data_IF_154033611315
#
_entry.id   IF_154033611315
#
_cell.length_a   1.000
_cell.length_b   1.000
_cell.length_c   1.000
_cell.angle_alpha   90.00
_cell.angle_beta   90.00
_cell.angle_gamma   90.00
#
_symmetry.space_group_name_H-M   'P 1'
#
loop_
_entity.id
_entity.type
_entity.pdbx_description
1 polymer ?
#
# COMPACT_ATOMS: atom_id res chain seq x y z
N UNK A 1 -15.69 -21.04 22.58
CA UNK A 1 -16.03 -20.56 21.19
C UNK A 1 -16.82 -19.77 21.22
N UNK A 2 -17.69 -19.20 21.70
CA UNK A 2 -18.72 -18.02 21.49
C UNK A 2 -18.76 -16.74 21.80
N UNK A 3 -17.63 -16.33 22.67
CA UNK A 3 -17.09 -14.88 22.58
C UNK A 3 -16.35 -14.35 21.28
N UNK A 4 -15.36 -15.02 20.93
CA UNK A 4 -14.55 -14.85 19.79
C UNK A 4 -15.88 -14.66 18.41
N UNK A 5 -16.36 -15.23 18.08
CA UNK A 5 -17.38 -15.00 17.19
C UNK A 5 -18.18 -13.64 17.26
N UNK A 6 -18.80 -13.49 18.45
CA UNK A 6 -19.38 -12.55 18.73
C UNK A 6 -18.82 -10.99 18.26
N UNK A 7 -17.25 -10.82 18.97
CA UNK A 7 -16.53 -9.70 18.66
C UNK A 7 -15.74 -9.91 17.60
N UNK A 8 -15.36 -10.88 16.84
CA UNK A 8 -14.99 -10.74 15.58
C UNK A 8 -16.55 -9.98 14.59
N UNK A 9 -17.93 -10.29 14.52
CA UNK A 9 -18.63 -9.92 14.28
C UNK A 9 -19.27 -8.30 14.81
N UNK A 10 -18.63 -8.04 15.54
CA UNK A 10 -18.75 -6.94 15.83
C UNK A 10 -17.58 -5.47 15.09
N UNK A 11 -16.29 -6.15 14.99
CA UNK A 11 -15.46 -5.74 14.43
C UNK A 11 -15.32 -5.57 12.74
N UNK A 12 -16.03 -6.39 12.06
CA UNK A 12 -16.37 -6.30 11.06
C UNK A 12 -17.39 -5.72 10.23
N UNK A 13 -18.32 -5.48 11.29
CA UNK A 13 -19.58 -4.35 11.48
C UNK A 13 -19.15 -3.03 11.49
N UNK A 14 -17.89 -2.53 12.45
CA UNK A 14 -17.54 -0.98 12.20
C UNK A 14 -16.98 -1.22 11.03
N UNK A 15 -16.21 -1.89 10.57
CA UNK A 15 -15.19 -1.53 9.01
C UNK A 15 -16.68 -1.23 7.94
N UNK A 16 -17.34 -2.66 7.85
CA UNK A 16 -18.46 -1.87 6.98
C UNK A 16 -19.06 -0.91 6.95
N UNK A 17 -19.64 -0.36 8.35
CA UNK A 17 -19.89 1.45 8.93
C UNK A 17 -19.08 2.26 8.60
N UNK A 18 -17.97 2.30 8.44
CA UNK A 18 -16.66 2.93 7.96
C UNK A 18 -16.83 2.96 6.39
N UNK A 19 -16.59 1.72 5.67
CA UNK A 19 -16.78 2.03 4.69
C UNK A 19 -17.80 2.78 3.77
N UNK A 20 -19.16 2.00 4.34
CA UNK A 20 -20.87 2.74 4.47
C UNK A 20 -20.68 4.03 4.67
N UNK A 21 -20.34 4.77 5.65
CA UNK A 21 -19.68 6.43 5.76
C UNK A 21 -19.54 7.07 4.62
N UNK A 22 -18.16 6.38 4.26
CA UNK A 22 -17.24 7.32 3.53
C UNK A 22 -17.60 7.13 2.00
N UNK A 23 -18.73 5.53 1.71
CA UNK A 23 -19.19 6.10 0.23
C UNK A 23 -20.38 6.81 0.40
N UNK A 24 -21.03 6.71 1.67
CA UNK A 24 -22.25 7.78 1.66
C UNK A 24 -21.41 9.57 1.56
N UNK A 25 -20.73 9.75 2.34
CA UNK A 25 -19.75 11.03 2.04
C UNK A 25 -19.59 11.31 0.82
N UNK A 26 -19.29 10.28 -0.21
CA UNK A 26 -18.95 10.78 -1.72
C UNK A 26 -20.05 10.47 -2.28
N UNK A 27 -21.06 10.03 -2.23
CA UNK A 27 -21.67 10.10 -2.76
C UNK A 27 -22.68 11.33 -2.55
N UNK A 28 -22.78 11.96 -1.18
CA UNK A 28 -23.72 13.37 -1.28
C UNK A 28 -22.45 14.48 -1.54
N UNK A 29 -21.30 14.40 -1.53
CA UNK A 29 -20.45 15.53 -2.65
C UNK A 29 -20.62 15.72 -4.01
N UNK A 30 -21.45 13.86 -4.58
CA UNK A 30 -21.48 14.15 -6.01
C UNK A 30 -23.19 15.02 -5.93
N UNK A 31 -23.92 14.66 -4.97
CA UNK A 31 -25.22 14.84 -5.30
C UNK A 31 -25.38 16.23 -4.99
N UNK A 32 -24.50 16.74 -4.10
CA UNK A 32 -24.07 18.25 -4.25
C UNK A 32 -23.66 19.18 -4.93
N UNK A 33 -22.66 18.54 -5.57
CA UNK A 33 -21.82 18.96 -6.77
C UNK A 33 -23.05 19.06 -8.26
N UNK A 34 -24.29 18.06 -8.07
CA UNK A 34 -25.27 17.72 -9.02
C UNK A 34 -26.13 19.29 -8.62
N UNK A 35 -26.24 19.02 -7.37
CA UNK A 35 -27.00 20.43 -7.01
C UNK A 35 -26.36 21.89 -7.54
N UNK A 36 -25.43 22.19 -7.36
CA UNK A 36 -25.15 23.53 -7.64
C UNK A 36 -25.06 23.46 -8.89
N UNK A 37 -24.69 22.46 -9.67
CA UNK A 37 -25.05 22.87 -11.37
C UNK A 37 -26.65 22.70 -12.17
N UNK A 38 -27.68 22.18 -11.23
CA UNK A 38 -28.75 22.51 -11.30
C UNK A 38 -28.91 23.82 -10.94
N UNK A 39 -28.43 24.10 -9.80
CA UNK A 39 -29.04 25.85 -9.18
C UNK A 39 -28.72 26.87 -10.18
N UNK A 40 -27.47 26.52 -11.28
CA UNK A 40 -27.05 27.57 -12.36
C UNK A 40 -27.36 27.48 -13.40
N UNK A 41 -28.92 27.33 -13.67
CA UNK A 41 -29.48 27.26 -14.73
C UNK A 41 -29.60 28.47 -15.71
N UNK A 42 -29.35 29.62 -15.06
CA UNK A 42 -29.49 31.00 -16.29
C UNK A 42 -27.71 30.76 -16.97
N UNK A 43 -26.83 30.02 -16.75
CA UNK A 43 -25.22 29.72 -17.18
C UNK A 43 -25.28 28.72 -18.19
N UNK A 44 -26.26 27.86 -17.66
CA UNK A 44 -25.80 26.47 -17.99
C UNK A 44 -25.45 26.15 -19.15
N UNK A 45 -25.47 26.50 -20.69
CA UNK A 45 -25.44 26.77 -21.93
C UNK A 45 -24.13 27.05 -22.09
N UNK A 46 -23.30 28.26 -21.17
CA UNK A 46 -22.37 28.67 -21.25
C UNK A 46 -21.41 27.98 -20.61
N UNK A 47 -21.67 27.46 -19.40
CA UNK A 47 -20.85 26.40 -18.11
C UNK A 47 -20.62 24.97 -19.12
N UNK A 48 -21.70 24.42 -20.05
CA UNK A 48 -21.47 23.22 -21.11
C UNK A 48 -20.41 22.85 -22.02
N UNK A 49 -20.45 24.46 -22.41
CA UNK A 49 -19.84 24.61 -23.80
C UNK A 49 -18.50 25.17 -22.97
N UNK A 50 -18.22 25.64 -21.95
CA UNK A 50 -16.94 25.80 -21.61
C UNK A 50 -16.28 24.49 -21.21
N UNK A 51 -17.11 23.85 -20.25
CA UNK A 51 -16.82 22.19 -19.78
C UNK A 51 -16.53 21.57 -21.06
N UNK A 52 -17.00 21.46 -22.00
CA UNK A 52 -16.72 20.75 -23.51
C UNK A 52 -15.34 21.26 -24.06
N UNK A 53 -15.22 22.00 -24.37
CA UNK A 53 -13.54 23.41 -24.81
C UNK A 53 -12.87 22.43 -23.31
N UNK A 54 -13.04 22.57 -22.13
CA UNK A 54 -11.69 22.00 -21.28
C UNK A 54 -11.92 20.48 -21.26
N UNK A 55 -12.95 19.74 -21.54
CA UNK A 55 -12.70 18.33 -21.42
C UNK A 55 -11.86 17.59 -22.57
N UNK A 56 -11.94 18.52 -24.10
CA UNK A 56 -11.18 18.02 -25.20
C UNK A 56 -9.97 18.37 -24.67
N UNK A 57 -9.28 19.57 -24.01
CA UNK A 57 -8.10 19.93 -23.73
C UNK A 57 -7.35 19.07 -22.62
N UNK A 58 -8.40 18.12 -21.77
CA UNK A 58 -7.96 17.24 -20.82
C UNK A 58 -7.87 16.11 -21.59
N UNK A 59 -8.76 15.79 -21.96
CA UNK A 59 -8.28 14.01 -23.10
C UNK A 59 -7.23 14.21 -23.70
N UNK A 60 -6.84 15.27 -24.25
CA UNK A 60 -5.44 15.27 -25.43
C UNK A 60 -4.21 15.45 -24.34
N UNK A 61 -4.56 16.11 -23.16
CA UNK A 61 -3.37 15.65 -21.70
C UNK A 61 -3.47 14.30 -21.64
N UNK A 62 -4.39 13.91 -21.17
CA UNK A 62 -4.70 12.33 -20.66
C UNK A 62 -3.82 11.19 -21.91
N UNK A 63 -4.11 11.61 -23.47
CA UNK A 63 -4.03 11.20 -24.60
C UNK A 63 -1.98 11.02 -24.60
N UNK A 64 -1.86 12.12 -24.68
CA UNK A 64 -0.09 12.22 -24.38
C UNK A 64 0.94 12.03 -23.21
N UNK A 65 0.08 11.83 -22.35
CA UNK A 65 0.61 10.46 -21.11
C UNK A 65 1.27 9.41 -21.09
N UNK A 66 2.61 9.18 -20.68
CA UNK A 66 3.34 7.61 -20.98
C UNK A 66 2.68 6.29 -19.84
N UNK A 67 1.26 6.74 -20.43
CA UNK A 67 0.55 5.64 -19.20
C UNK A 67 0.55 4.62 -20.08
N UNK A 68 -0.36 3.19 -19.59
CA UNK A 68 -1.10 1.94 -20.62
C UNK A 68 -2.17 2.61 -20.90
N UNK A 69 -2.43 2.39 -22.02
CA UNK A 69 -3.74 2.82 -22.57
C UNK A 69 -5.11 1.94 -21.97
N UNK A 70 -5.18 1.02 -20.94
CA UNK A 70 -5.90 0.45 -20.37
C UNK A 70 -6.25 1.37 -19.21
N UNK A 71 -5.35 2.30 -19.06
CA UNK A 71 -5.55 3.75 -17.76
C UNK A 71 -6.11 4.60 -18.22
N UNK A 72 -6.02 5.11 -19.60
CA UNK A 72 -6.15 6.11 -19.99
C UNK A 72 -7.92 5.61 -20.61
N UNK A 73 -8.23 4.96 -21.39
CA UNK A 73 -9.02 4.48 -22.09
C UNK A 73 -10.27 4.67 -21.36
N UNK A 74 -10.65 4.50 -20.14
CA UNK A 74 -11.79 5.04 -19.66
C UNK A 74 -12.17 5.64 -19.18
N UNK A 75 -10.72 6.77 -18.74
CA UNK A 75 -11.27 8.06 -18.62
C UNK A 75 -11.60 8.42 -19.96
N UNK A 76 -10.72 8.83 -20.76
CA UNK A 76 -11.04 9.50 -22.05
C UNK A 76 -12.70 9.06 -22.42
N UNK A 77 -12.93 7.74 -22.28
CA UNK A 77 -14.30 7.61 -22.91
C UNK A 77 -15.22 8.32 -22.18
N UNK A 78 -15.22 8.18 -20.51
CA UNK A 78 -16.00 8.95 -19.86
C UNK A 78 -16.17 10.68 -19.56
N UNK A 79 -15.23 11.28 -19.78
CA UNK A 79 -14.63 12.18 -20.51
C UNK A 79 -15.84 12.93 -21.73
N UNK A 80 -15.52 12.16 -22.84
CA UNK A 80 -16.33 12.63 -23.60
C UNK A 80 -17.81 12.39 -23.81
N UNK A 81 -17.94 10.55 -23.10
CA UNK A 81 -19.59 10.63 -23.33
C UNK A 81 -20.85 11.67 -21.90
N UNK A 82 -19.78 12.11 -21.19
CA UNK A 82 -20.37 12.69 -19.61
C UNK A 82 -19.25 14.25 -19.60
N UNK A 83 -19.36 15.15 -20.19
CA UNK A 83 -17.97 15.90 -19.87
C UNK A 83 -18.20 16.75 -18.73
N UNK A 84 -19.61 17.44 -17.98
CA UNK A 84 -19.19 17.86 -16.28
C UNK A 84 -19.07 16.69 -15.71
N UNK A 85 -19.50 15.19 -15.48
CA UNK A 85 -19.01 14.03 -15.08
C UNK A 85 -17.83 13.47 -14.57
N UNK A 86 -18.06 13.48 -15.98
CA UNK A 86 -16.80 12.86 -16.09
C UNK A 86 -14.91 13.47 -16.04
N UNK A 87 -15.49 14.95 -16.27
CA UNK A 87 -14.29 16.01 -15.94
C UNK A 87 -14.50 15.88 -14.21
N UNK A 88 -15.29 16.02 -13.46
CA UNK A 88 -15.77 15.96 -12.06
C UNK A 88 -14.86 14.79 -11.58
N UNK A 89 -15.17 14.11 -11.79
CA UNK A 89 -14.83 12.31 -11.10
C UNK A 89 -13.07 12.35 -11.49
N UNK A 90 -12.68 12.59 -12.77
CA UNK A 90 -11.16 12.71 -13.34
C UNK A 90 -10.27 13.68 -12.23
N UNK A 91 -11.01 14.72 -11.92
CA UNK A 91 -10.36 16.01 -10.46
C UNK A 91 -10.49 15.04 -9.46
N UNK A 92 -11.44 14.41 -9.45
CA UNK A 92 -11.91 13.82 -7.77
C UNK A 92 -10.70 12.27 -7.81
N UNK A 93 -10.69 11.33 -8.79
CA UNK A 93 -10.29 10.40 -8.69
C UNK A 93 -8.73 10.14 -9.50
N UNK A 94 -9.04 10.65 -11.02
CA UNK A 94 -8.19 10.52 -11.57
C UNK A 94 -6.71 11.25 -11.71
N UNK A 95 -6.63 12.52 -10.93
CA UNK A 95 -5.49 12.97 -10.90
C UNK A 95 -4.82 12.89 -9.59
N UNK A 96 -4.02 12.27 -10.18
CA UNK A 96 -2.66 11.99 -9.06
C UNK A 96 -1.74 12.94 -8.53
N UNK A 97 -2.71 14.81 -8.48
CA UNK A 97 -1.52 15.57 -8.00
C UNK A 97 -1.13 15.48 -6.66
N UNK A 98 -1.95 15.24 -5.51
CA UNK A 98 -1.20 15.03 -4.69
C UNK A 98 -0.05 14.17 -4.42
N UNK A 99 0.44 12.89 -5.21
CA UNK A 99 0.75 12.24 -5.03
C UNK A 99 2.29 12.39 -5.30
N UNK A 100 2.60 13.36 -6.20
CA UNK A 100 3.81 14.17 -6.55
C UNK A 100 4.53 14.57 -5.29
N UNK A 101 4.13 15.11 -4.02
CA UNK A 101 4.51 15.47 -3.14
C UNK A 101 5.23 14.36 -2.59
N UNK A 102 4.27 13.27 -2.31
CA UNK A 102 4.44 11.97 -1.90
C UNK A 102 5.65 11.32 -2.69
N UNK A 103 5.46 11.37 -3.85
CA UNK A 103 6.90 10.67 -4.71
C UNK A 103 7.81 11.16 -4.71
N UNK A 104 8.01 12.62 -4.52
CA UNK A 104 9.29 13.53 -4.64
C UNK A 104 9.70 12.87 -3.11
N UNK A 105 9.25 12.74 -1.58
CA UNK A 105 9.51 12.50 -0.57
C UNK A 105 10.35 10.89 -1.01
N UNK A 106 9.46 9.81 -1.48
CA UNK A 106 10.05 8.54 -1.69
C UNK A 106 11.37 8.70 -2.63
N UNK A 107 11.43 9.46 -3.58
CA UNK A 107 12.50 10.09 -4.40
C UNK A 107 13.54 10.32 -3.43
N UNK A 108 13.70 10.75 -2.81
CA UNK A 108 14.30 11.63 -1.74
C UNK A 108 15.16 10.51 -0.30
N UNK A 109 14.32 9.43 -0.35
CA UNK A 109 14.02 8.16 0.83
C UNK A 109 15.16 7.71 -0.61
N UNK A 110 14.57 7.22 -1.41
CA UNK A 110 15.48 6.50 -2.57
C UNK A 110 16.63 6.53 -2.91
N UNK A 111 17.13 8.17 -3.12
CA UNK A 111 18.49 8.93 -3.16
C UNK A 111 19.50 8.14 -2.26
N UNK A 112 19.02 8.42 -0.65
CA UNK A 112 19.95 8.02 0.01
C UNK A 112 20.06 6.40 0.11
N UNK A 113 18.60 5.67 0.31
CA UNK A 113 18.54 4.36 0.48
C UNK A 113 19.53 3.56 -0.68
N UNK A 114 19.21 3.93 -1.65
CA UNK A 114 19.67 2.72 -2.85
C UNK A 114 21.23 2.51 -3.00
N UNK A 115 21.79 3.73 -2.29
CA UNK A 115 23.21 3.45 -2.43
C UNK A 115 24.30 2.85 -1.23
N UNK A 116 22.75 2.62 -0.51
CA UNK A 116 23.28 1.70 0.90
C UNK A 116 23.36 -0.07 0.24
N UNK A 117 22.89 0.15 -1.06
CA UNK A 117 22.46 -1.56 -1.08
C UNK A 117 24.00 -2.33 -1.82
N UNK A 118 25.09 -3.04 -1.16
CA UNK A 118 26.15 -3.23 -1.84
C UNK A 118 25.70 -4.37 -3.50
N UNK A 119 26.20 -3.97 -4.04
CA UNK A 119 26.75 -4.10 -5.46
C UNK A 119 28.07 -5.59 -5.60
N UNK A 120 27.24 -6.42 -6.10
CA UNK A 120 28.23 -7.45 -6.05
C UNK A 120 28.31 -8.00 -7.73
N UNK A 121 29.40 -7.55 -8.23
CA UNK A 121 29.71 -8.05 -9.08
C UNK A 121 29.65 -9.05 -10.04
N UNK A 122 31.07 -9.33 -8.98
CA UNK A 122 31.43 -11.22 -9.41
C UNK A 122 30.27 -12.07 -9.31
N UNK A 123 29.29 -12.09 -8.52
CA UNK A 123 28.10 -12.27 -8.52
C UNK A 123 27.02 -12.47 -9.78
N UNK A 124 27.07 -11.11 -10.37
CA UNK A 124 26.32 -11.17 -11.07
C UNK A 124 26.99 -11.70 -12.60
N UNK A 125 28.00 -11.70 -12.78
CA UNK A 125 28.87 -12.13 -14.03
C UNK A 125 28.88 -13.64 -13.84
N UNK A 126 28.68 -14.46 -12.57
CA UNK A 126 28.32 -15.79 -12.35
C UNK A 126 27.21 -16.10 -12.75
N UNK A 127 26.38 -15.49 -12.42
CA UNK A 127 24.95 -15.98 -13.10
C UNK A 127 24.90 -15.48 -14.41
N UNK A 128 25.27 -14.48 -14.61
CA UNK A 128 25.50 -14.54 -16.63
C UNK A 128 26.19 -15.16 -17.10
N UNK A 129 27.43 -16.06 -16.47
CA UNK A 129 28.19 -17.51 -16.88
C UNK A 129 27.25 -18.47 -17.20
N UNK A 130 26.81 -18.91 -15.83
CA UNK A 130 25.66 -20.06 -16.05
C UNK A 130 24.57 -19.73 -16.44
N UNK A 131 23.73 -19.15 -16.35
CA UNK A 131 22.49 -18.91 -16.67
C UNK A 131 22.22 -17.58 -17.00
N UNK A 132 22.63 -17.18 -18.90
CA UNK A 132 22.50 -15.81 -19.22
C UNK A 132 20.88 -15.93 -19.55
N UNK A 133 19.89 -16.06 -19.18
CA UNK A 133 18.42 -15.72 -19.12
C UNK A 133 18.40 -14.99 -17.70
N UNK A 134 18.17 -15.81 -16.55
CA UNK A 134 18.93 -15.44 -15.49
C UNK A 134 19.42 -13.84 -15.22
N UNK A 135 20.77 -14.20 -15.82
CA UNK A 135 21.55 -12.84 -15.56
C UNK A 135 20.89 -11.76 -16.39
N UNK A 136 20.03 -11.84 -17.58
CA UNK A 136 19.60 -10.95 -18.45
C UNK A 136 18.25 -10.27 -17.61
N UNK A 137 17.55 -10.88 -17.10
CA UNK A 137 16.61 -11.06 -15.48
C UNK A 137 17.12 -10.00 -14.85
N UNK A 138 18.29 -10.36 -14.13
CA UNK A 138 18.81 -9.91 -13.12
C UNK A 138 19.45 -7.77 -13.80
N UNK A 139 19.97 -8.41 -14.65
CA UNK A 139 20.38 -6.63 -15.39
C UNK A 139 19.86 -5.92 -15.07
N UNK A 140 18.19 -6.24 -15.70
CA UNK A 140 16.88 -5.72 -15.78
C UNK A 140 16.47 -5.30 -14.67
N UNK A 141 16.40 -6.37 -13.77
CA UNK A 141 15.86 -5.67 -12.59
C UNK A 141 16.71 -4.19 -11.69
N UNK A 142 18.30 -4.87 -11.57
CA UNK A 142 19.10 -4.05 -11.34
C UNK A 142 18.99 -2.71 -12.13
N UNK A 143 18.90 -2.21 -13.27
CA UNK A 143 18.56 -1.18 -13.91
C UNK A 143 17.81 -0.43 -13.89
N UNK A 144 16.47 -1.10 -13.88
CA UNK A 144 14.89 -0.55 -13.86
C UNK A 144 14.60 -0.01 -12.00
N UNK A 145 14.83 -1.23 -11.61
CA UNK A 145 14.39 -0.97 -9.85
C UNK A 145 15.21 -1.04 -9.29
N UNK A 146 16.84 -0.72 -9.56
CA UNK A 146 18.19 -0.68 -8.18
C UNK A 146 18.25 -1.47 -7.83
N UNK A 147 18.05 -2.80 -7.73
CA UNK A 147 18.25 -3.67 -7.34
C UNK A 147 19.09 -5.10 -7.34
N UNK A 148 20.11 -5.05 -7.07
CA UNK A 148 21.14 -5.78 -7.07
C UNK A 148 21.17 -7.18 -7.22
N UNK A 149 21.57 -8.16 -7.42
CA UNK A 149 21.27 -9.75 -7.11
C UNK A 149 22.32 -9.91 -6.23
N UNK A 150 22.03 -10.51 -5.34
CA UNK A 150 22.07 -11.11 -4.19
C UNK A 150 23.03 -13.16 -4.52
N UNK A 151 23.96 -13.74 -3.33
CA UNK A 151 23.42 -14.82 -3.54
C UNK A 151 24.05 -15.34 -1.68
N UNK A 152 24.12 -16.49 -1.45
CA UNK A 152 23.97 -17.00 0.00
C UNK A 152 22.80 -16.89 0.63
N UNK A 153 21.65 -16.69 -0.57
CA UNK A 153 20.23 -16.48 0.12
C UNK A 153 19.63 -18.14 0.29
N UNK A 154 19.01 -18.54 1.40
CA UNK A 154 18.50 -19.85 1.79
C UNK A 154 17.12 -19.42 1.94
N UNK A 155 16.33 -19.90 0.97
CA UNK A 155 15.06 -19.88 0.49
C UNK A 155 14.35 -21.11 1.33
N UNK A 156 13.39 -21.20 1.85
CA UNK A 156 12.58 -21.65 2.46
C UNK A 156 10.96 -21.66 1.86
N UNK A 157 10.18 -22.71 0.78
CA UNK A 157 8.92 -22.29 0.65
C UNK A 157 7.79 -22.93 0.79
N UNK A 158 6.69 -22.38 1.29
CA UNK A 158 5.64 -23.21 2.49
C UNK A 158 4.51 -23.44 0.99
N UNK A 159 4.00 -24.97 0.71
CA UNK A 159 2.73 -24.91 -0.11
C UNK A 159 1.64 -24.36 0.63
N UNK A 160 1.89 -24.79 1.78
CA UNK A 160 0.39 -24.14 3.01
C UNK A 160 0.44 -23.08 3.28
N UNK A 161 -0.56 -21.90 3.70
CA UNK A 161 -0.66 -21.17 4.60
C UNK A 161 -0.28 -21.57 6.11
N UNK A 162 -1.12 -22.38 6.25
CA UNK A 162 -1.00 -22.75 8.11
C UNK A 162 0.19 -23.25 8.55
N UNK A 163 0.99 -24.08 7.18
CA UNK A 163 2.67 -24.23 7.48
C UNK A 163 3.59 -23.28 7.39
N UNK A 164 3.37 -22.04 6.88
CA UNK A 164 3.73 -20.53 6.98
C UNK A 164 3.42 -19.94 7.98
N UNK A 165 2.32 -19.77 8.65
CA UNK A 165 2.01 -19.21 9.83
C UNK A 165 3.04 -20.06 11.10
N UNK A 166 2.71 -21.24 10.73
CA UNK A 166 3.89 -21.87 11.98
C UNK A 166 5.22 -21.47 12.23
N UNK A 167 6.07 -21.75 11.14
CA UNK A 167 7.32 -21.19 10.50
C UNK A 167 7.40 -19.84 10.97
N UNK A 168 6.62 -18.58 10.80
CA UNK A 168 6.23 -17.49 10.84
C UNK A 168 6.60 -17.24 12.38
N UNK A 169 5.87 -17.89 13.72
CA UNK A 169 5.33 -17.56 14.73
C UNK A 169 7.16 -17.80 15.33
N UNK A 170 7.17 -19.48 14.56
CA UNK A 170 8.65 -19.57 15.49
C UNK A 170 9.72 -19.16 15.12
N UNK A 171 9.82 -18.16 14.48
CA UNK A 171 10.91 -17.48 13.98
C UNK A 171 10.73 -16.19 14.31
N UNK A 172 9.41 -15.58 14.48
CA UNK A 172 9.36 -14.73 15.42
C UNK A 172 9.48 -14.83 17.07
N UNK A 173 9.42 -16.03 17.73
CA UNK A 173 9.83 -16.14 18.87
C UNK A 173 11.41 -16.14 19.11
N UNK A 174 12.15 -16.03 18.02
CA UNK A 174 13.40 -16.13 18.18
C UNK A 174 14.05 -14.81 18.07
N UNK A 175 13.01 -13.81 17.57
CA UNK A 175 13.44 -12.01 17.38
C UNK A 175 14.55 -12.09 18.91
N UNK A 176 15.62 -11.48 18.27
CA UNK A 176 16.37 -10.94 19.63
C UNK A 176 16.11 -9.00 19.25
N UNK A 177 16.31 -8.47 18.39
CA UNK A 177 16.48 -7.06 18.66
C UNK A 177 15.35 -6.29 17.94
N UNK A 178 15.28 -7.05 16.71
CA UNK A 178 13.62 -6.24 15.70
C UNK A 178 12.90 -7.22 15.21
N UNK A 179 11.26 -6.76 14.95
CA UNK A 179 10.69 -7.66 14.32
C UNK A 179 9.73 -6.34 13.42
N UNK A 180 10.00 -6.00 11.78
CA UNK A 180 9.41 -4.93 11.69
C UNK A 180 8.48 -5.97 10.87
N UNK A 181 7.35 -5.16 10.70
CA UNK A 181 6.09 -5.95 9.75
C UNK A 181 5.46 -5.30 9.27
N UNK A 182 5.01 -5.46 7.88
CA UNK A 182 4.59 -4.70 7.28
C UNK A 182 3.45 -5.15 5.99
N UNK A 183 2.24 -5.19 6.06
CA UNK A 183 1.32 -5.74 5.51
C UNK A 183 -0.10 -4.93 5.28
N UNK A 184 -0.49 -5.59 3.46
CA UNK A 184 -1.79 -4.95 2.96
C UNK A 184 -2.81 -5.46 3.74
N UNK A 185 -3.34 -6.85 4.41
CA UNK A 185 -4.40 -6.48 4.81
C UNK A 185 -3.74 -7.04 6.29
N UNK A 186 -5.06 -6.83 7.49
CA UNK A 186 -4.85 -7.50 8.49
C UNK A 186 -5.98 -7.41 9.51
N UNK A 187 -6.68 -9.28 9.44
CA UNK A 187 -7.60 -9.25 9.89
C UNK A 187 -7.39 -9.75 11.35
N UNK A 188 -8.10 -8.76 12.48
CA UNK A 188 -7.81 -9.24 14.11
C UNK A 188 -8.61 -10.23 14.34
N UNK A 189 -7.88 -11.66 13.69
CA UNK A 189 -8.69 -13.15 13.96
C UNK A 189 -7.77 -13.83 14.46
N UNK A 190 -7.77 -15.12 14.07
CA UNK A 190 -6.98 -16.02 14.92
C UNK A 190 -5.36 -16.32 14.68
N UNK A 191 -5.62 -15.98 13.07
CA UNK A 191 -3.75 -15.81 12.87
C UNK A 191 -3.06 -14.94 13.46
N UNK A 192 -3.83 -13.54 13.25
CA UNK A 192 -2.87 -12.36 14.08
C UNK A 192 -3.25 -12.71 15.64
N UNK A 193 -4.55 -13.23 16.02
CA UNK A 193 -4.21 -13.07 17.37
C UNK A 193 -3.31 -13.70 18.28
N UNK A 194 -1.89 -14.68 17.35
CA UNK A 194 -1.63 -15.72 17.67
C UNK A 194 -0.24 -14.72 17.13
N UNK A 195 -0.01 -14.39 16.29
CA UNK A 195 1.13 -13.52 16.03
C UNK A 195 1.40 -11.93 16.95
N UNK A 196 0.28 -11.48 17.47
CA UNK A 196 0.22 -10.53 18.21
C UNK A 196 0.91 -10.95 19.57
N UNK A 197 0.26 -12.08 20.14
CA UNK A 197 0.45 -12.96 21.59
C UNK A 197 1.92 -12.74 21.18
N UNK A 198 2.95 -13.06 20.56
CA UNK A 198 4.37 -13.19 20.29
C UNK A 198 4.83 -12.10 20.24
N UNK A 199 4.38 -11.18 19.52
CA UNK A 199 4.65 -9.90 19.37
C UNK A 199 5.04 -9.25 21.02
N UNK A 200 3.87 -9.51 21.49
CA UNK A 200 3.88 -9.18 22.77
C UNK A 200 4.98 -9.45 23.68
N UNK A 201 4.97 -10.35 23.54
CA UNK A 201 6.01 -11.42 24.33
C UNK A 201 7.37 -11.08 24.02
N UNK A 202 7.59 -10.43 22.62
CA UNK A 202 9.45 -10.15 22.08
C UNK A 202 9.55 -8.65 22.49
N UNK A 203 8.24 -7.77 22.81
CA UNK A 203 8.38 -6.29 23.53
C UNK A 203 8.56 -6.18 24.78
N UNK A 204 7.88 -7.27 25.67
CA UNK A 204 8.20 -7.77 27.15
C UNK A 204 10.04 -7.70 27.34
N UNK A 205 10.62 -8.84 25.89
CA UNK A 205 11.73 -9.04 26.22
C UNK A 205 12.93 -8.12 25.72
N UNK A 206 12.33 -7.07 25.34
CA UNK A 206 13.05 -5.45 24.37
C UNK A 206 13.64 -5.68 23.26
N UNK A 207 12.77 -6.32 22.78
CA UNK A 207 12.85 -6.28 21.11
C UNK A 207 11.58 -5.14 20.63
N UNK A 208 12.75 -4.38 19.69
CA UNK A 208 11.61 -3.26 19.09
C UNK A 208 10.86 -4.33 17.77
N UNK A 209 9.46 -3.76 18.15
CA UNK A 209 8.49 -4.25 17.00
C UNK A 209 7.69 -2.89 16.58
N UNK A 210 7.80 -3.21 15.25
CA UNK A 210 6.64 -2.19 13.94
C UNK A 210 6.14 -2.92 13.72
N UNK A 211 4.95 -2.39 13.55
CA UNK A 211 3.70 -3.06 12.57
C UNK A 211 3.35 -1.56 11.92
N UNK A 212 3.26 -2.29 10.38
CA UNK A 212 2.58 -1.24 9.30
C UNK A 212 1.63 -1.79 8.65
N UNK A 213 0.52 -1.47 8.23
CA UNK A 213 -0.90 -1.63 7.27
C UNK A 213 -1.17 -0.94 6.86
N UNK A 214 -2.03 -1.01 5.45
CA UNK A 214 -2.43 -0.22 4.40
C UNK A 214 -4.33 -0.27 5.37
N UNK A 215 -4.40 1.58 4.95
CA UNK A 215 -5.59 1.02 5.91
C UNK A 215 -7.05 0.71 4.86
N UNK A 216 -7.53 0.87 3.27
CA UNK A 216 -7.99 -0.17 2.67
C UNK A 216 -8.05 -1.37 2.60
N UNK A 217 -7.13 -1.69 3.03
CA UNK A 217 -6.88 -3.32 2.60
C UNK A 217 -7.46 -3.89 4.11
N UNK A 218 -7.25 -2.99 5.14
CA UNK A 218 -7.49 -3.52 6.47
C UNK A 218 -9.62 -3.30 6.46
N UNK A 219 -9.90 -2.31 5.75
CA UNK A 219 -11.00 -1.19 6.02
C UNK A 219 -11.85 -2.66 7.14
N UNK A 220 -11.94 -3.46 6.39
CA UNK A 220 -13.40 -4.34 6.71
C UNK A 220 -13.32 -5.37 8.39
N UNK A 221 -11.60 -5.32 8.16
CA UNK A 221 -10.93 -6.33 9.54
C UNK A 221 -10.76 -5.69 10.74
N UNK A 222 -10.05 -4.14 10.63
CA UNK A 222 -9.63 -4.04 11.89
C UNK A 222 -10.13 -2.45 12.01
N UNK A 223 -10.38 -2.29 12.80
CA UNK A 223 -11.21 -0.83 13.66
C UNK A 223 -10.22 0.05 13.77
N UNK A 224 -11.23 1.52 14.08
CA UNK A 224 -10.03 2.91 14.12
C UNK A 224 -9.25 2.70 15.31
N UNK A 225 -9.21 1.94 16.69
CA UNK A 225 -8.49 2.21 17.82
C UNK A 225 -7.19 0.76 17.37
N UNK A 226 -7.31 0.52 16.47
CA UNK A 226 -6.18 -1.12 16.40
C UNK A 226 -4.78 -0.72 16.21
N UNK A 227 -4.39 0.43 15.42
CA UNK A 227 -3.33 1.02 15.66
C UNK A 227 -2.66 1.61 17.28
N UNK A 228 -3.86 2.29 18.24
CA UNK A 228 -3.42 2.56 19.36
C UNK A 228 -3.60 1.14 20.12
N UNK A 229 -4.49 0.56 20.15
CA UNK A 229 -4.40 -0.44 20.92
C UNK A 229 -2.85 -1.19 20.88
N UNK A 230 -2.18 -1.32 19.65
CA UNK A 230 -1.27 -2.10 19.68
C UNK A 230 0.28 -1.29 20.55
N UNK A 231 -0.44 0.16 19.97
CA UNK A 231 0.56 1.14 20.55
C UNK A 231 0.34 1.09 22.46
N UNK A 232 -0.26 0.65 22.81
CA UNK A 232 -0.95 0.19 24.25
C UNK A 232 0.18 -0.83 24.94
N UNK A 233 0.28 -1.67 23.77
CA UNK A 233 1.04 -2.83 24.23
C UNK A 233 2.64 -2.72 24.41
N UNK A 234 3.27 -1.80 24.15
CA UNK A 234 4.38 -1.18 23.26
C UNK A 234 4.66 -1.66 21.92
N UNK A 235 4.07 -2.17 20.92
CA UNK A 235 4.34 -2.40 19.63
C UNK A 235 4.08 -0.92 19.00
N UNK A 236 5.24 -0.41 18.52
CA UNK A 236 5.25 0.77 17.12
C UNK A 236 4.10 0.65 15.66
N UNK A 237 2.85 1.11 15.94
CA UNK A 237 2.01 0.83 14.61
C UNK A 237 1.79 2.21 14.09
N UNK A 238 2.08 1.80 12.56
CA UNK A 238 1.65 3.25 11.37
C UNK A 238 0.57 2.57 10.22
N UNK A 239 -0.33 3.53 10.22
CA UNK A 239 -1.29 3.34 9.07
C UNK A 239 -0.93 3.91 8.16
N UNK A 240 -1.05 3.11 6.90
CA UNK A 240 -0.72 3.85 5.32
C UNK A 240 -1.97 4.30 5.02
N UNK A 241 -2.02 5.28 4.52
CA UNK A 241 -3.06 6.13 3.74
C UNK A 241 -4.46 6.13 4.53
N UNK A 242 -4.23 6.92 5.03
CA UNK A 242 -5.65 6.37 6.24
C UNK A 242 -7.19 6.90 5.37
N UNK A 243 -8.05 6.12 5.54
CA UNK A 243 -9.13 6.97 4.71
C UNK A 243 -10.13 7.45 5.31
N UNK A 244 -9.79 8.62 5.22
CA UNK A 244 -10.98 9.67 5.99
C UNK A 244 -12.03 10.21 4.95
N UNK A 245 -13.21 10.43 5.62
CA UNK A 245 -14.42 11.04 5.27
C UNK A 245 -13.97 12.61 4.17
N UNK A 246 -14.53 12.55 2.98
CA UNK A 246 -14.13 13.80 2.55
C UNK A 246 -13.47 12.82 0.96
N UNK A 247 -13.09 14.13 0.02
CA UNK A 247 -12.36 14.09 -1.03
C UNK A 247 -10.98 13.75 -1.15
N UNK A 248 -11.21 12.27 -1.03
CA UNK A 248 -10.07 11.51 -0.97
C UNK A 248 -9.48 11.24 -2.11
N UNK A 249 -8.63 12.23 -2.40
CA UNK A 249 -7.84 11.84 -4.04
C UNK A 249 -6.91 10.92 -4.38
N UNK A 250 -6.62 10.42 -2.96
CA UNK A 250 -4.98 9.28 -2.49
C UNK A 250 -5.60 7.37 -2.71
N UNK A 251 -7.18 7.42 -3.08
CA UNK A 251 -7.60 6.09 -3.20
C UNK A 251 -6.79 5.11 -3.77
N UNK A 252 -6.21 5.01 -4.74
CA UNK A 252 -5.19 4.52 -5.51
C UNK A 252 -3.80 3.89 -4.93
N UNK A 253 -3.25 4.94 -4.36
CA UNK A 253 -2.21 4.97 -3.94
C UNK A 253 -2.12 4.00 -2.41
N UNK A 254 -2.10 2.17 -2.41
CA UNK A 254 -1.96 1.40 -1.70
C UNK A 254 -0.81 0.28 -1.14
N UNK A 255 -0.53 0.14 -0.23
CA UNK A 255 0.93 -0.48 -0.26
C UNK A 255 0.35 -2.13 0.14
N UNK A 256 0.59 -2.76 -0.97
CA UNK A 256 0.47 -4.20 -1.20
C UNK A 256 1.62 -5.39 -0.88
N UNK A 257 2.58 -5.08 0.14
CA UNK A 257 3.11 -5.70 0.16
C UNK A 257 3.44 -6.66 1.50
N UNK A 258 3.62 -7.65 1.79
CA UNK A 258 3.83 -8.31 2.58
C UNK A 258 5.43 -9.10 3.37
N UNK A 259 5.57 -8.07 4.21
CA UNK A 259 6.99 -8.26 4.67
C UNK A 259 6.78 -8.54 6.07
N UNK A 260 7.83 -9.16 6.39
CA UNK A 260 8.33 -9.19 7.83
C UNK A 260 9.95 -9.67 7.78
N UNK A 261 10.29 -8.42 8.38
CA UNK A 261 11.75 -8.66 8.71
C UNK A 261 12.01 -8.57 10.45
N UNK A 262 13.33 -9.79 10.49
CA UNK A 262 13.56 -9.67 12.03
C UNK A 262 14.81 -10.02 11.57
N UNK A 263 15.48 -9.98 12.98
CA UNK A 263 16.48 -10.49 13.79
C UNK A 263 16.71 -10.94 14.79
N UNK A 264 17.48 -12.39 14.30
CA UNK A 264 17.47 -13.17 15.46
C UNK A 264 18.67 -13.67 16.10
N UNK A 265 20.01 -13.10 15.37
CA UNK A 265 21.70 -13.55 15.63
C UNK A 265 22.05 -12.76 14.88
N UNK A 266 23.91 -12.37 15.31
CA UNK A 266 24.28 -11.87 14.04
C UNK A 266 24.66 -12.36 13.03
N UNK A 267 24.48 -11.76 11.53
CA UNK A 267 24.40 -12.06 10.48
C UNK A 267 25.76 -13.03 10.38
N UNK A 268 26.24 -13.49 9.67
CA UNK A 268 27.91 -13.80 9.21
C UNK A 268 28.71 -12.49 8.79
N UNK A 269 27.80 -12.25 8.21
CA UNK A 269 28.31 -10.26 7.29
C UNK A 269 28.64 -9.55 8.75
N UNK A 270 28.23 -9.81 10.07
CA UNK A 270 28.31 -9.13 11.05
C UNK A 270 29.79 -9.02 11.89
N UNK A 271 29.99 -10.36 11.50
CA UNK A 271 31.54 -10.57 12.17
C UNK A 271 32.42 -10.72 11.21
N UNK A 272 32.55 -9.75 10.01
CA UNK A 272 33.43 -9.81 8.85
C UNK A 272 33.93 -7.88 9.23
N UNK A 273 33.30 -7.52 9.81
CA UNK A 273 33.46 -6.15 9.93
C UNK A 273 34.27 -5.33 11.30
N UNK A 274 35.23 -6.73 11.90
CA UNK A 274 35.78 -5.87 13.01
C UNK A 274 37.57 -5.72 12.48
#
# INVERSE_FOLDING_TARGET
MSSHTLEGKKKTQNGVKRLAFTVLSILLEVVFLIGIFKGLNEYAVFIDNLTRIFAVILVLKIYGRNETSSMKTPWIILILTFPILGVALYFMIGMNGGTRKMRMRYKKIDEKLLPLLPENKEVLERLNASDPKAGNVSNYIERNACYPVYQNTDVTYFDEAVKGLEAQLTDLAKAEQFIFMEYHAIEDEYAWSRIQTVLEERVKAGVEVRVFYDDMGSIGFVNLSFARKLEAKGIACRVFNPLLPGLNMFLNNRDHRKICLLYTSPSPRDSTSS
#
